data_IF_945608005632
#
_entry.id   IF_945608005632
#
_cell.length_a   1.000
_cell.length_b   1.000
_cell.length_c   1.000
_cell.angle_alpha   90.00
_cell.angle_beta   90.00
_cell.angle_gamma   90.00
#
_symmetry.space_group_name_H-M   'P 1'
#
loop_
_entity.id
_entity.type
_entity.pdbx_description
1 polymer ?
#
# COMPACT_ATOMS: atom_id res chain seq x y z
N UNK A 1 8.82 -27.47 0.78
CA UNK A 1 7.36 -26.04 -0.33
C UNK A 1 8.44 -25.36 -0.35
N UNK A 2 8.34 -24.16 -1.61
CA UNK A 2 8.51 -22.70 -1.91
C UNK A 2 7.45 -22.23 -1.32
N UNK A 3 8.12 -20.24 -1.44
CA UNK A 3 6.90 -19.57 -1.01
C UNK A 3 7.44 -18.48 -1.46
N UNK A 4 6.76 -17.46 -2.92
CA UNK A 4 6.86 -15.89 -2.37
C UNK A 4 6.51 -15.79 -1.39
N UNK A 5 7.60 -14.58 -0.88
CA UNK A 5 7.01 -14.14 0.77
C UNK A 5 7.52 -12.77 1.17
N UNK A 6 6.92 -11.65 1.38
CA UNK A 6 7.48 -10.45 1.85
C UNK A 6 7.85 -10.50 3.60
N UNK A 7 8.46 -9.60 4.10
CA UNK A 7 8.47 -9.96 5.27
C UNK A 7 8.98 -8.26 5.74
N UNK A 8 8.21 -8.04 6.34
CA UNK A 8 7.97 -6.82 7.35
C UNK A 8 9.26 -6.91 8.44
N UNK A 9 9.93 -5.92 8.74
CA UNK A 9 11.17 -6.02 10.09
C UNK A 9 10.68 -4.40 10.79
N UNK A 10 10.23 -4.35 12.12
CA UNK A 10 10.07 -3.84 12.72
C UNK A 10 11.14 -2.82 12.85
N UNK A 11 11.21 -1.72 13.40
CA UNK A 11 12.02 -1.18 14.20
C UNK A 11 12.91 -1.69 15.44
N UNK A 12 13.05 -2.42 15.91
CA UNK A 12 13.63 -3.37 16.74
C UNK A 12 14.01 -4.36 15.73
N UNK A 13 14.12 -4.40 14.74
CA UNK A 13 14.94 -5.44 14.09
C UNK A 13 14.55 -6.68 13.45
N UNK A 14 13.58 -6.61 14.32
CA UNK A 14 12.91 -8.05 14.44
C UNK A 14 11.49 -8.31 13.37
N UNK A 15 11.49 -9.82 12.93
CA UNK A 15 10.56 -9.61 11.69
C UNK A 15 9.00 -10.18 12.55
N UNK A 16 8.49 -8.89 12.48
CA UNK A 16 7.27 -8.32 12.59
C UNK A 16 5.91 -9.35 12.18
N UNK A 17 6.23 -9.70 10.83
CA UNK A 17 5.30 -10.45 10.30
C UNK A 17 6.17 -11.08 9.15
N UNK A 18 5.20 -12.02 7.87
CA UNK A 18 5.05 -12.28 6.67
C UNK A 18 4.03 -12.53 5.85
N UNK A 19 4.03 -12.26 4.58
CA UNK A 19 2.79 -11.97 3.67
C UNK A 19 3.39 -13.20 2.96
N UNK A 20 2.62 -14.18 2.61
CA UNK A 20 2.56 -15.30 1.52
C UNK A 20 2.34 -14.56 -0.01
N UNK A 21 2.80 -14.33 -0.67
CA UNK A 21 1.99 -14.41 -2.14
C UNK A 21 0.46 -15.37 -2.65
N UNK A 22 -0.66 -14.79 -2.56
CA UNK A 22 -1.94 -15.58 -2.75
C UNK A 22 -2.16 -15.87 -4.20
N UNK A 23 -1.79 -14.84 -5.07
CA UNK A 23 -1.98 -15.45 -6.94
C UNK A 23 -0.57 -15.33 -7.36
N UNK A 24 -0.31 -16.54 -7.77
CA UNK A 24 1.14 -16.98 -8.23
C UNK A 24 0.91 -16.34 -9.85
N UNK A 25 2.04 -15.92 -10.10
CA UNK A 25 2.28 -15.95 -11.48
C UNK A 25 2.24 -17.37 -12.56
N UNK A 26 2.13 -17.64 -13.69
CA UNK A 26 2.45 -18.41 -14.07
C UNK A 26 3.84 -19.53 -14.16
N UNK A 27 4.72 -18.79 -13.90
CA UNK A 27 6.26 -19.04 -14.21
C UNK A 27 6.51 -19.57 -12.60
N UNK A 28 5.69 -18.79 -11.04
CA UNK A 28 6.61 -19.43 -10.11
C UNK A 28 5.52 -20.68 -10.07
N UNK A 29 4.48 -20.81 -10.40
CA UNK A 29 3.51 -22.07 -10.42
C UNK A 29 4.15 -22.61 -11.10
N UNK A 30 5.01 -22.87 -11.97
CA UNK A 30 5.73 -23.94 -12.80
C UNK A 30 7.21 -24.55 -12.26
N UNK A 31 7.56 -23.41 -11.12
CA UNK A 31 8.95 -23.55 -10.49
C UNK A 31 8.51 -24.90 -9.08
N UNK A 32 7.06 -24.85 -8.77
CA UNK A 32 6.13 -25.58 -8.10
C UNK A 32 6.34 -24.58 -6.55
N UNK A 33 6.03 -23.03 -6.79
CA UNK A 33 6.15 -22.39 -5.87
C UNK A 33 4.44 -22.50 -5.02
N UNK A 34 4.42 -22.64 -4.21
CA UNK A 34 2.83 -22.90 -3.36
C UNK A 34 2.27 -21.42 -3.14
N UNK A 35 1.19 -21.27 -3.47
CA UNK A 35 0.07 -19.92 -2.68
C UNK A 35 0.20 -19.64 -1.64
N UNK A 36 0.10 -18.34 -0.88
CA UNK A 36 -0.60 -18.28 0.28
C UNK A 36 -2.24 -18.33 0.12
N UNK A 37 -2.90 -18.40 1.49
CA UNK A 37 -4.13 -18.57 1.70
C UNK A 37 -4.59 -17.11 2.58
N UNK A 38 -3.83 -16.48 3.21
CA UNK A 38 -4.29 -15.02 4.11
C UNK A 38 -4.03 -13.93 3.41
N UNK A 39 -4.63 -13.12 3.40
CA UNK A 39 -4.34 -11.69 3.95
C UNK A 39 -3.90 -10.70 5.42
N UNK A 40 -3.25 -11.66 5.55
CA UNK A 40 -2.48 -10.45 6.94
C UNK A 40 -2.76 -9.40 7.24
N UNK A 41 -2.46 -8.94 8.30
CA UNK A 41 -2.46 -7.20 8.42
C UNK A 41 -1.55 -6.95 9.61
N UNK A 42 -0.98 -5.76 9.87
CA UNK A 42 -0.19 -5.68 10.50
C UNK A 42 -0.22 -4.28 11.60
N UNK A 43 -0.34 -4.34 13.06
CA UNK A 43 -0.49 -3.55 13.11
C UNK A 43 1.15 -2.53 13.88
N UNK A 44 1.46 -1.46 13.26
CA UNK A 44 2.56 -0.71 13.77
C UNK A 44 2.36 0.52 14.37
N UNK A 45 3.26 0.84 15.19
CA UNK A 45 3.25 2.26 15.74
C UNK A 45 2.91 3.63 15.30
N UNK A 46 2.47 3.54 14.04
CA UNK A 46 2.09 4.45 12.90
C UNK A 46 0.48 3.95 12.05
N UNK A 47 0.33 2.92 12.46
CA UNK A 47 -1.02 2.29 11.86
C UNK A 47 -0.72 1.41 11.07
N UNK A 48 -2.05 0.48 11.01
CA UNK A 48 -2.15 -0.78 10.07
C UNK A 48 -1.79 -1.00 8.97
N UNK A 49 -0.99 -1.75 8.72
CA UNK A 49 -0.40 -2.11 7.52
C UNK A 49 -0.98 -3.70 6.62
N UNK A 50 -1.71 -3.37 5.27
CA UNK A 50 -1.75 -5.23 4.45
C UNK A 50 -0.41 -4.72 3.73
N UNK A 51 -0.21 -5.78 3.12
CA UNK A 51 0.50 -6.60 1.97
C UNK A 51 0.05 -6.97 1.14
N UNK A 52 1.05 -6.54 -1.06
CA UNK A 52 0.54 -7.88 -1.35
C UNK A 52 1.68 -7.22 -2.52
N UNK A 53 2.19 -8.75 -3.03
CA UNK A 53 3.45 -9.13 -4.50
C UNK A 53 2.50 -9.53 -5.80
N UNK A 54 3.74 -8.56 -6.61
CA UNK A 54 3.37 -8.85 -7.66
C UNK A 54 2.28 -8.90 -8.45
N UNK A 55 1.53 -10.05 -8.55
CA UNK A 55 0.49 -10.94 -9.15
C UNK A 55 -0.90 -10.85 -8.55
N UNK A 56 -0.79 -10.80 -7.34
CA UNK A 56 -1.65 -10.22 -6.54
C UNK A 56 -2.41 -8.39 -6.55
N UNK A 57 -1.59 -7.65 -7.48
CA UNK A 57 -2.15 -6.49 -7.93
C UNK A 57 -3.29 -6.36 -8.79
N UNK A 58 -3.13 -7.54 -9.12
CA UNK A 58 -4.33 -7.66 -10.29
C UNK A 58 -5.78 -8.32 -9.68
N UNK A 59 -5.37 -8.69 -8.59
CA UNK A 59 -7.07 -9.55 -7.98
C UNK A 59 -7.37 -8.51 -6.53
N UNK A 60 -8.31 -7.99 -6.57
CA UNK A 60 -9.10 -6.55 -6.15
C UNK A 60 -8.69 -7.13 -4.74
N UNK A 61 -9.04 -9.10 -4.07
CA UNK A 61 -9.32 -9.55 -3.06
C UNK A 61 -8.05 -9.16 -1.59
N UNK A 62 -6.74 -8.72 -3.15
CA UNK A 62 -5.76 -8.71 -2.19
C UNK A 62 -5.14 -6.88 -1.64
N UNK A 63 -5.82 -6.56 -1.97
CA UNK A 63 -6.21 -5.05 -1.43
C UNK A 63 -7.49 -4.97 -0.85
N UNK A 64 -8.61 -5.71 -1.05
CA UNK A 64 -10.06 -5.00 -0.83
C UNK A 64 -10.05 -6.16 0.98
N UNK A 65 -9.77 -7.03 1.37
CA UNK A 65 -9.25 -7.69 2.41
C UNK A 65 -9.12 -7.01 3.93
N UNK A 66 -7.52 -6.77 3.51
CA UNK A 66 -6.71 -5.95 4.54
C UNK A 66 -7.78 -4.45 5.05
N UNK A 67 -8.09 -3.84 4.85
CA UNK A 67 -9.06 -2.70 5.29
C UNK A 67 -9.85 -3.00 6.28
N UNK A 68 -10.75 -4.44 6.02
CA UNK A 68 -11.67 -5.16 6.69
C UNK A 68 -11.10 -5.54 7.92
N UNK A 69 -10.14 -5.63 8.25
CA UNK A 69 -9.00 -6.33 8.62
C UNK A 69 -8.60 -4.83 9.99
N UNK A 70 -8.12 -3.66 9.28
CA UNK A 70 -8.06 -2.57 9.98
C UNK A 70 -6.87 -1.92 8.65
N UNK A 71 -6.29 -2.95 8.11
CA UNK A 71 -5.42 -1.65 7.20
C UNK A 71 -5.67 -0.23 6.66
N UNK A 72 -5.04 0.50 6.94
CA UNK A 72 -4.71 1.65 6.70
C UNK A 72 -3.86 2.17 5.16
N UNK A 73 -2.85 1.21 5.08
CA UNK A 73 -1.98 1.46 4.18
C UNK A 73 -1.91 0.26 3.47
N UNK A 74 -1.76 -0.14 2.00
CA UNK A 74 -1.43 -1.31 1.41
C UNK A 74 0.50 -0.58 1.03
N UNK A 75 1.24 -1.65 1.18
CA UNK A 75 2.61 -1.65 0.64
C UNK A 75 2.50 -2.90 -0.40
N UNK A 76 3.11 -2.45 -1.77
CA UNK A 76 3.18 -3.62 -2.81
C UNK A 76 4.40 -3.53 -3.35
N UNK A 77 5.10 -4.78 -3.12
CA UNK A 77 5.99 -5.09 -4.25
C UNK A 77 6.03 -6.10 -4.95
N UNK A 78 6.81 -4.93 -6.42
CA UNK A 78 5.98 -5.72 -8.10
C UNK A 78 6.92 -5.61 -9.00
N UNK A 79 7.12 -6.50 -9.83
CA UNK A 79 8.42 -6.35 -10.60
C UNK A 79 8.36 -5.42 -11.86
N UNK A 80 6.98 -4.93 -12.26
CA UNK A 80 7.11 -3.97 -13.02
C UNK A 80 5.38 -3.76 -13.64
N UNK A 81 5.30 -3.33 -14.65
CA UNK A 81 3.48 -2.92 -15.52
C UNK A 81 3.47 -1.61 -15.17
N UNK A 82 4.30 -0.67 -14.40
CA UNK A 82 3.87 1.30 -14.11
C UNK A 82 4.67 1.91 -15.56
N UNK A 83 5.03 1.65 -16.79
CA UNK A 83 5.03 1.85 -17.63
C UNK A 83 4.43 1.70 -18.78
N UNK A 84 4.23 2.66 -19.57
CA UNK A 84 3.41 2.25 -21.17
C UNK A 84 3.83 1.50 -21.47
N UNK A 85 3.08 0.42 -22.43
CA UNK A 85 3.29 -0.42 -23.33
C UNK A 85 3.81 0.26 -24.44
N UNK A 86 2.96 -0.78 -25.81
CA UNK A 86 3.65 -0.54 -27.14
C UNK A 86 2.68 0.45 -27.33
N UNK A 87 1.32 0.33 -27.12
CA UNK A 87 -0.18 1.70 -27.49
C UNK A 87 0.41 2.78 -26.28
N UNK A 88 0.95 3.10 -25.87
CA UNK A 88 1.04 3.63 -24.88
C UNK A 88 0.23 3.44 -23.30
N UNK A 89 -0.56 2.84 -23.26
CA UNK A 89 -1.32 2.13 -22.13
C UNK A 89 -0.18 2.31 -20.50
N UNK A 90 -0.88 2.44 -19.74
CA UNK A 90 -0.08 2.24 -18.40
C UNK A 90 -0.76 1.53 -17.04
N UNK A 91 -0.40 0.15 -17.22
CA UNK A 91 -2.10 -0.68 -16.75
C UNK A 91 -1.29 -1.16 -15.21
N UNK A 92 -0.08 -1.12 -14.95
CA UNK A 92 -0.35 -1.24 -13.29
C UNK A 92 -0.11 0.46 -12.42
N UNK A 93 -0.08 1.79 -13.05
CA UNK A 93 -0.41 2.83 -12.22
C UNK A 93 -2.08 2.87 -12.32
N UNK A 94 -3.07 2.45 -12.87
CA UNK A 94 -4.31 2.42 -13.08
C UNK A 94 -4.87 1.50 -12.62
N UNK A 95 -4.24 -0.06 -12.36
CA UNK A 95 -4.75 -0.98 -11.11
C UNK A 95 -4.44 -0.02 -9.99
N UNK A 96 -3.28 0.41 -9.62
CA UNK A 96 -3.14 0.77 -7.75
C UNK A 96 -4.05 2.07 -7.91
N UNK A 97 -3.96 2.94 -8.53
CA UNK A 97 -5.13 3.95 -8.29
C UNK A 97 -6.00 3.36 -8.14
N UNK A 98 -6.98 2.30 -9.03
CA UNK A 98 -8.07 1.96 -8.81
C UNK A 98 -8.35 1.35 -7.38
N UNK A 99 -7.34 0.11 -7.04
CA UNK A 99 -6.95 -0.31 -5.48
C UNK A 99 -6.94 0.68 -4.49
N UNK A 100 -6.48 1.59 -4.35
CA UNK A 100 -5.94 2.89 -3.56
C UNK A 100 -7.72 3.69 -3.45
N UNK A 101 -8.09 3.63 -4.47
CA UNK A 101 -9.69 4.48 -4.80
C UNK A 101 -10.35 3.92 -4.01
N UNK A 102 -10.69 2.53 -4.24
CA UNK A 102 -11.96 1.53 -4.07
C UNK A 102 -12.29 1.22 -2.38
N UNK A 103 -10.54 1.16 -2.01
CA UNK A 103 -10.64 0.90 -0.71
C UNK A 103 -10.08 1.85 0.03
N UNK A 104 -10.59 3.05 0.12
CA UNK A 104 -10.13 3.95 0.97
C UNK A 104 -8.70 4.11 1.52
N UNK A 105 -7.53 3.59 1.31
CA UNK A 105 -6.62 3.11 1.66
C UNK A 105 -5.13 4.16 0.82
N UNK A 106 -4.58 4.02 1.44
CA UNK A 106 -2.99 4.75 1.07
C UNK A 106 -2.25 3.54 0.50
N UNK A 107 -1.71 3.67 -0.81
CA UNK A 107 -1.12 2.54 -1.13
C UNK A 107 0.24 2.86 -1.85
N UNK A 108 2.03 1.97 -1.23
CA UNK A 108 2.62 2.86 -1.72
C UNK A 108 3.58 1.44 -2.67
N UNK A 109 3.67 1.24 -3.50
CA UNK A 109 4.42 0.49 -4.51
C UNK A 109 6.02 0.53 -4.84
N UNK A 110 6.81 -0.19 -4.71
CA UNK A 110 8.14 -0.58 -4.99
C UNK A 110 7.73 -1.38 -6.02
N UNK A 111 8.36 -0.87 -7.54
CA UNK A 111 8.45 -1.12 -8.70
C UNK A 111 9.98 -1.36 -9.26
N UNK A 112 10.44 -2.74 -9.90
CA UNK A 112 11.38 -2.98 -10.42
C UNK A 112 11.63 -2.28 -11.52
N UNK A 113 10.79 -2.99 -12.52
CA UNK A 113 11.18 -2.59 -13.92
C UNK A 113 9.86 -1.25 -14.13
N UNK A 114 10.25 -0.56 -13.69
CA UNK A 114 8.71 0.34 -13.86
C UNK A 114 8.93 2.00 -12.70
N UNK A 115 7.79 2.55 -12.87
CA UNK A 115 7.96 3.61 -11.83
C UNK A 115 7.11 3.00 -10.27
N UNK A 116 7.74 3.66 -9.13
CA UNK A 116 7.46 3.15 -7.70
C UNK A 116 6.37 4.58 -7.59
N UNK A 117 5.74 4.45 -6.48
CA UNK A 117 4.05 5.32 -6.23
C UNK A 117 3.90 5.08 -5.19
N UNK A 118 3.71 6.81 -4.88
CA UNK A 118 3.06 6.58 -2.66
C UNK A 118 1.52 7.31 -3.86
N UNK A 119 -0.10 6.39 -2.94
CA UNK A 119 -1.46 6.89 -4.03
C UNK A 119 -1.64 7.12 -2.26
N UNK A 120 -2.81 8.55 -2.31
CA UNK A 120 -3.35 8.60 -1.52
C UNK A 120 -4.62 7.77 -1.80
N UNK A 121 -5.84 7.62 -0.79
CA UNK A 121 -7.50 7.11 -0.91
C UNK A 121 -8.02 7.45 -1.96
N UNK A 122 -8.02 8.75 -2.69
CA UNK A 122 -8.48 9.65 -3.43
C UNK A 122 -7.66 9.58 -4.66
N UNK A 123 -7.16 8.27 -5.49
CA UNK A 123 -6.29 8.06 -6.27
C UNK A 123 -5.22 9.18 -6.59
N UNK A 124 -5.09 10.37 -5.78
CA UNK A 124 -3.64 11.42 -6.13
C UNK A 124 -2.21 10.84 -5.77
N UNK A 125 -1.40 10.77 -6.84
CA UNK A 125 0.17 10.32 -6.71
C UNK A 125 0.53 10.83 -6.11
N UNK A 126 1.24 10.99 -4.60
CA UNK A 126 1.97 11.62 -4.02
C UNK A 126 3.35 11.70 -4.19
N UNK A 127 3.72 10.41 -4.56
CA UNK A 127 5.42 10.79 -4.93
C UNK A 127 5.42 9.83 -6.11
N UNK A 128 6.23 9.82 -6.97
CA UNK A 128 6.45 9.02 -8.61
C UNK A 128 8.06 9.22 -8.71
N UNK A 129 8.44 8.26 -8.88
CA UNK A 129 10.65 8.07 -9.10
C UNK A 129 10.54 8.95 -10.38
N UNK A 130 9.51 8.00 -11.35
CA UNK A 130 9.58 9.04 -12.69
C UNK A 130 10.78 8.30 -13.74
N UNK A 131 10.92 6.86 -13.24
CA UNK A 131 12.27 6.51 -13.92
C UNK A 131 13.92 6.94 -13.36
N UNK A 132 13.88 7.47 -11.81
CA UNK A 132 14.74 8.05 -11.30
C UNK A 132 15.45 7.45 -10.19
N UNK A 133 16.85 6.81 -9.93
CA UNK A 133 17.05 5.64 -9.27
C UNK A 133 17.11 6.85 -7.78
N UNK A 134 16.52 6.30 -6.59
CA UNK A 134 16.59 7.07 -5.44
C UNK A 134 15.84 6.23 -4.34
N UNK A 135 15.32 7.70 -3.47
CA UNK A 135 14.66 7.48 -2.27
C UNK A 135 13.19 8.50 -2.68
N UNK A 136 12.47 7.89 -3.16
CA UNK A 136 10.31 8.99 -2.83
C UNK A 136 9.90 8.61 -1.89
N UNK A 137 9.41 9.48 -1.65
CA UNK A 137 8.70 9.63 -0.24
C UNK A 137 7.76 10.72 -0.55
N UNK A 138 6.20 10.46 0.58
CA UNK A 138 5.64 11.10 0.80
C UNK A 138 4.78 11.09 2.64
N UNK A 139 4.73 12.36 3.22
CA UNK A 139 3.82 12.35 4.51
C UNK A 139 2.27 12.10 4.38
N UNK A 140 1.94 11.65 5.22
CA UNK A 140 0.62 11.52 4.86
C UNK A 140 -0.23 11.36 6.21
N UNK A 141 -1.35 11.65 6.59
CA UNK A 141 -1.68 12.04 7.53
C UNK A 141 -3.36 10.73 7.81
N UNK A 142 -2.95 9.33 8.22
CA UNK A 142 -3.75 8.41 8.82
C UNK A 142 -5.35 8.97 9.51
N UNK A 143 -5.12 10.10 10.12
CA UNK A 143 -6.27 10.74 10.77
C UNK A 143 -7.05 11.47 9.78
N UNK A 144 -6.22 11.92 8.61
CA UNK A 144 -7.34 12.50 8.18
C UNK A 144 -8.58 11.98 7.34
N UNK A 145 -9.99 12.61 7.05
CA UNK A 145 -10.90 11.73 6.26
C UNK A 145 -11.55 12.26 5.06
N UNK A 146 -11.08 11.39 4.12
CA UNK A 146 -11.94 12.10 2.81
C UNK A 146 -12.90 11.96 2.60
N UNK A 147 -13.89 13.20 2.24
CA UNK A 147 -15.10 13.39 1.82
C UNK A 147 -15.55 13.86 0.87
N UNK A 148 -16.72 12.86 0.68
CA UNK A 148 -17.31 13.51 -0.69
C UNK A 148 -18.32 13.81 -0.37
N UNK A 149 -18.64 14.87 -0.97
CA UNK A 149 -19.71 16.04 -1.19
C UNK A 149 -21.40 15.01 -0.72
N UNK A 150 -21.81 14.12 -2.22
CA UNK A 150 -22.77 13.12 -1.51
C UNK A 150 -22.44 11.97 -1.02
N UNK A 151 -21.21 11.57 -1.12
CA UNK A 151 -21.10 9.95 -0.63
C UNK A 151 -21.15 10.28 1.05
N UNK A 152 -19.68 11.14 1.48
CA UNK A 152 -19.64 11.07 3.39
C UNK A 152 -18.23 10.65 3.02
N UNK A 153 -17.83 10.13 4.12
CA UNK A 153 -16.16 9.95 4.45
C UNK A 153 -16.19 8.55 3.72
N UNK A 154 -15.60 8.73 2.56
CA UNK A 154 -15.62 7.50 1.51
C UNK A 154 -15.06 6.22 2.66
N UNK A 155 -13.68 6.17 3.43
CA UNK A 155 -13.15 5.02 3.50
C UNK A 155 -14.37 4.02 4.77
N UNK A 156 -15.56 5.03 5.43
CA UNK A 156 -16.36 4.14 6.14
C UNK A 156 -17.62 3.70 5.93
N UNK A 157 -17.20 3.94 3.77
CA UNK A 157 -18.37 3.65 3.52
C UNK A 157 -18.21 2.37 2.21
N UNK A 158 -17.07 3.11 1.29
CA UNK A 158 -16.34 2.19 0.73
C UNK A 158 -16.04 0.40 0.52
N UNK A 159 -16.12 -0.16 2.09
CA UNK A 159 -16.17 -1.15 2.28
C UNK A 159 -17.41 -2.45 1.79
N UNK A 160 -18.25 -1.38 1.78
CA UNK A 160 -19.68 -2.42 2.32
C UNK A 160 -21.10 -1.76 2.25
N UNK A 161 -21.34 -0.59 2.01
CA UNK A 161 -22.50 0.18 1.99
C UNK A 161 -23.41 0.24 0.72
N UNK A 162 -24.24 -0.42 0.84
CA UNK A 162 -25.50 -0.13 -0.54
C UNK A 162 -26.00 1.02 -0.11
N UNK A 163 -26.33 1.28 1.45
CA UNK A 163 -26.94 2.46 1.72
C UNK A 163 -26.01 2.48 3.37
N UNK A 164 -25.44 3.81 3.89
CA UNK A 164 -25.19 4.01 4.65
C UNK A 164 -26.21 3.86 6.07
N UNK A 165 -25.69 3.23 7.01
CA UNK A 165 -26.95 3.61 8.12
C UNK A 165 -27.22 4.54 9.24
N UNK A 166 -28.29 5.15 8.99
CA UNK A 166 -28.13 6.19 9.83
C UNK A 166 -28.60 7.61 9.04
N UNK A 167 -28.70 8.79 9.89
CA UNK A 167 -29.57 10.03 9.00
C UNK A 167 -28.18 10.45 8.20
N UNK A 168 -28.43 10.54 7.09
CA UNK A 168 -27.25 11.53 6.12
C UNK A 168 -26.83 12.45 7.40
N UNK A 169 -25.78 12.95 7.69
CA UNK A 169 -25.25 13.99 8.17
C UNK A 169 -24.44 14.69 7.21
N UNK A 170 -24.54 15.73 6.82
CA UNK A 170 -23.48 16.59 5.99
C UNK A 170 -22.04 16.49 6.53
N UNK A 171 -20.94 16.21 5.50
CA UNK A 171 -19.77 16.50 6.70
C UNK A 171 -19.45 17.89 6.89
N UNK A 172 -19.43 17.83 8.37
CA UNK A 172 -19.17 19.33 8.40
C UNK A 172 -17.58 20.28 7.94
N UNK A 173 -17.60 20.94 7.19
CA UNK A 173 -16.38 21.40 7.03
C UNK A 173 -15.32 21.65 8.12
N UNK A 174 -14.32 21.02 7.66
CA UNK A 174 -12.99 20.68 8.96
C UNK A 174 -13.01 22.12 9.18
N UNK A 175 -13.66 23.34 9.88
CA UNK A 175 -13.10 24.14 10.74
C UNK A 175 -11.97 24.41 11.14
N UNK A 176 -10.47 24.97 10.11
CA UNK A 176 -9.51 25.45 10.92
C UNK A 176 -9.69 26.19 12.27
N UNK A 177 -10.31 26.00 13.57
CA UNK A 177 -10.39 26.77 14.13
C UNK A 177 -8.98 26.47 15.29
N UNK A 178 -8.06 27.84 15.00
CA UNK A 178 -6.94 27.93 16.25
C UNK A 178 -8.01 28.04 17.62
N UNK A 179 -7.23 26.95 18.20
CA UNK A 179 -6.52 27.75 19.37
C UNK A 179 -6.75 26.42 20.23
N UNK A 180 -5.22 25.53 20.35
CA UNK A 180 -4.97 24.39 21.17
C UNK A 180 -4.70 25.20 22.40
N UNK A 181 -5.27 24.84 23.22
CA UNK A 181 -5.18 25.01 24.74
C UNK A 181 -4.27 23.45 25.11
N UNK A 182 -3.24 24.00 25.26
CA UNK A 182 -1.91 23.26 25.82
C UNK A 182 -2.19 21.85 26.35
N UNK A 183 -2.39 20.61 25.68
CA UNK A 183 -2.17 19.15 26.51
C UNK A 183 -2.78 18.30 25.06
N UNK A 184 -1.39 17.77 24.47
CA UNK A 184 -1.39 16.79 23.89
C UNK A 184 -2.36 16.45 22.97
N UNK A 185 -2.57 16.56 21.66
CA UNK A 185 -2.82 15.27 20.51
C UNK A 185 -2.02 16.10 19.18
N UNK A 186 -1.13 15.50 19.43
CA UNK A 186 -0.44 15.71 17.73
C UNK A 186 -1.34 15.13 16.66
N UNK A 187 -1.34 15.29 15.71
CA UNK A 187 -1.77 14.53 14.56
C UNK A 187 -0.63 13.43 14.04
N UNK A 188 -0.72 12.21 14.07
CA UNK A 188 0.07 11.36 13.82
C UNK A 188 0.88 11.57 12.22
N UNK A 189 1.28 12.31 12.00
CA UNK A 189 1.96 12.51 10.51
C UNK A 189 2.72 10.94 10.33
N UNK A 190 2.62 10.73 9.47
CA UNK A 190 3.75 9.33 9.11
C UNK A 190 4.29 9.22 7.47
N UNK A 191 5.86 9.45 7.68
CA UNK A 191 5.97 9.56 6.06
C UNK A 191 6.59 8.01 5.27
N UNK A 192 5.87 8.03 4.64
CA UNK A 192 6.04 6.64 3.59
C UNK A 192 7.63 7.08 2.98
N UNK A 193 7.81 5.93 2.56
CA UNK A 193 9.30 6.20 1.83
C UNK A 193 8.95 4.91 0.66
N UNK A 194 9.57 5.25 -0.41
CA UNK A 194 9.44 4.04 -1.04
C UNK A 194 10.83 4.39 -2.53
N UNK A 195 12.14 3.26 -2.58
CA UNK A 195 12.71 3.49 -3.26
C UNK A 195 13.22 2.31 -4.32
N UNK A 196 13.34 2.98 -5.44
CA UNK A 196 13.35 1.84 -6.78
C UNK A 196 14.59 0.95 -6.37
N UNK A 197 14.03 -0.06 -7.03
CA UNK A 197 15.17 -1.80 -6.40
C UNK A 197 16.09 -1.75 -7.55
N UNK A 198 17.34 -1.60 -7.14
CA UNK A 198 18.22 -2.32 -8.19
C UNK A 198 18.44 -3.61 -7.66
N UNK A 199 17.93 -4.94 -8.43
CA UNK A 199 18.60 -6.45 -8.41
C UNK A 199 19.77 -6.36 -8.91
N UNK A 200 20.88 -6.82 -8.69
CA UNK A 200 21.84 -7.83 -8.93
C UNK A 200 21.43 -9.35 -8.89
N UNK A 201 21.36 -10.26 -10.30
CA UNK A 201 20.82 -11.23 -10.87
C UNK A 201 20.78 -12.69 -9.74
N UNK A 202 20.98 -11.97 -8.42
CA UNK A 202 20.95 -13.27 -7.52
C UNK A 202 19.65 -13.60 -6.59
N UNK A 203 18.90 -12.37 -6.54
CA UNK A 203 17.75 -12.99 -5.47
C UNK A 203 16.66 -12.29 -6.07
N UNK A 204 15.76 -13.48 -6.46
CA UNK A 204 14.54 -13.80 -7.35
C UNK A 204 13.26 -13.24 -6.71
N UNK A 205 13.27 -13.62 -4.94
CA UNK A 205 11.95 -13.92 -4.98
C UNK A 205 11.99 -13.22 -2.86
N UNK A 206 12.73 -12.24 -2.83
CA UNK A 206 12.76 -11.75 -1.28
C UNK A 206 12.36 -10.03 -1.36
N UNK A 207 10.79 -9.94 -0.61
CA UNK A 207 10.85 -8.31 -1.03
C UNK A 207 10.80 -8.02 0.75
N UNK A 208 11.43 -6.94 1.16
CA UNK A 208 11.63 -6.54 2.59
C UNK A 208 11.86 -5.20 2.92
N UNK A 209 10.30 -4.64 3.40
CA UNK A 209 9.68 -3.35 4.18
C UNK A 209 10.37 -3.31 6.07
N UNK A 210 10.61 -2.22 5.82
CA UNK A 210 11.74 -1.78 6.90
C UNK A 210 10.59 -0.55 7.62
N UNK A 211 10.03 -0.46 8.60
CA UNK A 211 9.01 0.42 9.55
C UNK A 211 10.42 2.06 9.35
N UNK A 212 11.47 2.02 9.23
CA UNK A 212 12.02 3.17 8.99
C UNK A 212 12.75 2.43 7.40
N UNK A 213 12.82 3.04 6.64
CA UNK A 213 13.18 2.56 5.10
C UNK A 213 13.16 1.76 4.76
N UNK A 214 12.94 2.35 3.14
CA UNK A 214 12.99 0.79 2.10
C UNK A 214 13.86 0.31 2.12
N UNK A 215 14.10 -0.86 2.40
CA UNK A 215 15.66 -1.81 1.91
C UNK A 215 15.43 -3.06 1.93
N UNK A 216 15.76 -3.12 0.73
CA UNK A 216 15.93 -4.62 -0.03
C UNK A 216 17.17 -4.71 0.31
N UNK A 217 17.40 -6.00 0.94
CA UNK A 217 18.90 -6.98 1.04
C UNK A 217 18.88 -8.16 1.82
N UNK A 218 19.53 -9.19 0.83
CA UNK A 218 19.90 -10.38 1.54
C UNK A 218 21.35 -10.70 1.33
N UNK A 219 22.07 -10.07 2.18
CA UNK A 219 23.73 -10.76 1.63
C UNK A 219 23.98 -11.63 1.93
N UNK A 220 24.81 -12.52 0.62
CA UNK A 220 25.71 -13.18 0.80
C UNK A 220 26.67 -13.19 -0.02
#
# INVERSE_FOLDING_TARGET
MAYNTVALINRQHNLACTYREVHLSREEWKEGVRPGDEYPVFDTGFGCVGMQTCCDGFFPQSTAIPPGKGAEVIVASTWGDTLPDADGKVSGETVFRARARDNGVYLASAVYDGNSLVIDPMDRILALDAGKTGVFWAEVDLSKRECLDWVGYWRSIGPRDRVPKGPWTPPRPTRRRGTLSSSSCHPFRTRYRVSRATATERLRNAAVWIDRLSLMYLRS
#
